data_IF_387664509995
#
_entry.id   IF_387664509995
#
_cell.length_a   1.000
_cell.length_b   1.000
_cell.length_c   1.000
_cell.angle_alpha   90.00
_cell.angle_beta   90.00
_cell.angle_gamma   90.00
#
_symmetry.space_group_name_H-M   'P 1'
#
loop_
_entity.id
_entity.type
_entity.pdbx_description
1 polymer ?
#
# COMPACT_ATOMS: atom_id res chain seq x y z
N UNK A 1 -1.45 -11.58 -24.85
CA UNK A 1 -0.88 -10.92 -23.37
C UNK A 1 -1.91 -11.33 -22.36
N UNK A 2 -2.73 -12.05 -22.49
CA UNK A 2 -3.56 -12.31 -21.32
C UNK A 2 -3.52 -13.70 -20.19
N UNK A 3 -2.22 -14.45 -20.80
CA UNK A 3 -2.14 -15.81 -19.98
C UNK A 3 -1.23 -15.52 -18.78
N UNK A 4 -0.44 -14.39 -18.43
CA UNK A 4 0.20 -14.20 -16.97
C UNK A 4 -0.54 -14.05 -15.85
N UNK A 5 -1.99 -13.54 -15.96
CA UNK A 5 -2.63 -13.43 -15.19
C UNK A 5 -3.46 -14.78 -14.50
N UNK A 6 -3.84 -15.20 -15.28
CA UNK A 6 -4.57 -16.45 -15.18
C UNK A 6 -3.81 -17.67 -14.32
N UNK A 7 -2.14 -17.30 -14.23
CA UNK A 7 -1.83 -18.14 -13.12
C UNK A 7 -1.47 -18.20 -12.24
N UNK A 8 -1.47 -16.27 -11.48
CA UNK A 8 -1.25 -16.32 -9.83
C UNK A 8 -2.29 -16.87 -9.09
N UNK A 9 -3.19 -16.56 -9.23
CA UNK A 9 -4.53 -16.83 -9.12
C UNK A 9 -5.01 -18.49 -8.56
N UNK A 10 -4.70 -18.94 -9.35
CA UNK A 10 -4.20 -20.56 -9.29
C UNK A 10 -3.33 -21.01 -8.58
N UNK A 11 -2.06 -20.31 -9.04
CA UNK A 11 -1.16 -20.95 -8.26
C UNK A 11 -1.18 -20.78 -6.10
N UNK A 12 -1.53 -19.55 -6.05
CA UNK A 12 -1.99 -18.63 -4.64
C UNK A 12 -3.12 -19.61 -4.20
N UNK A 13 -4.31 -19.92 -5.30
CA UNK A 13 -5.56 -21.14 -4.47
C UNK A 13 -4.94 -22.37 -3.70
N UNK A 14 -4.07 -23.26 -4.92
CA UNK A 14 -3.23 -24.17 -4.12
C UNK A 14 -2.19 -23.77 -2.85
N UNK A 15 -1.25 -22.78 -3.35
CA UNK A 15 -1.10 -22.50 -1.99
C UNK A 15 -1.21 -22.24 -0.47
N UNK A 16 -2.79 -21.63 -0.60
CA UNK A 16 -3.53 -21.25 0.60
C UNK A 16 -4.46 -22.76 1.19
N UNK A 17 -4.43 -23.51 0.22
CA UNK A 17 -5.28 -24.80 0.21
C UNK A 17 -4.39 -25.42 1.38
N UNK A 18 -3.36 -25.48 1.49
CA UNK A 18 -2.62 -26.16 2.35
C UNK A 18 -1.65 -24.89 3.50
N UNK A 19 -1.69 -23.79 3.58
CA UNK A 19 -1.38 -22.74 4.22
C UNK A 19 -2.15 -21.69 5.22
N UNK A 20 -3.17 -21.96 4.82
CA UNK A 20 -4.50 -21.25 5.17
C UNK A 20 -5.79 -21.57 4.59
N UNK A 21 -6.59 -22.42 5.51
CA UNK A 21 -8.13 -22.49 5.02
C UNK A 21 -8.98 -21.21 5.24
N UNK A 22 -8.55 -20.33 6.10
CA UNK A 22 -9.52 -19.29 5.81
C UNK A 22 -9.67 -18.68 4.65
N UNK A 23 -8.83 -18.57 4.11
CA UNK A 23 -8.00 -17.47 3.26
C UNK A 23 -8.73 -18.45 1.59
N UNK A 24 -8.22 -20.26 1.39
CA UNK A 24 -8.53 -20.73 0.22
C UNK A 24 -10.38 -20.59 0.45
N UNK A 25 -10.81 -20.86 1.70
CA UNK A 25 -12.44 -20.70 0.98
C UNK A 25 -12.80 -19.32 0.98
N UNK A 26 -11.84 -18.46 1.65
CA UNK A 26 -12.57 -16.51 0.84
C UNK A 26 -12.51 -16.83 -0.74
N UNK A 27 -11.78 -17.28 -1.27
CA UNK A 27 -10.72 -17.43 -2.62
C UNK A 27 -11.92 -18.42 -3.41
N UNK A 28 -12.72 -19.32 -2.43
CA UNK A 28 -14.00 -20.11 -3.03
C UNK A 28 -15.23 -19.47 -3.67
N UNK A 29 -15.55 -18.55 -2.09
CA UNK A 29 -16.63 -17.72 -2.26
C UNK A 29 -16.53 -16.79 -3.08
N UNK A 30 -15.35 -15.90 -2.89
CA UNK A 30 -15.15 -14.62 -4.34
C UNK A 30 -15.36 -15.00 -5.45
N UNK A 31 -14.26 -16.55 -5.94
CA UNK A 31 -14.04 -16.21 -7.19
C UNK A 31 -12.75 -15.69 -7.89
N UNK A 32 -12.37 -16.14 -8.91
CA UNK A 32 -10.91 -15.36 -9.60
C UNK A 32 -10.08 -14.23 -8.89
N UNK A 33 -8.92 -14.19 -9.25
CA UNK A 33 -8.33 -13.01 -8.61
C UNK A 33 -8.34 -12.29 -9.91
N UNK A 34 -9.27 -11.27 -10.01
CA UNK A 34 -9.35 -9.95 -10.58
C UNK A 34 -8.43 -8.82 -10.68
N UNK A 35 -7.30 -8.84 -9.68
CA UNK A 35 -6.15 -7.47 -10.06
C UNK A 35 -5.88 -7.50 -11.41
N UNK A 36 -5.83 -6.46 -12.33
CA UNK A 36 -5.27 -6.43 -13.37
C UNK A 36 -4.15 -5.02 -12.94
N UNK A 37 -2.78 -5.13 -12.88
CA UNK A 37 -2.16 -4.16 -12.87
C UNK A 37 -1.99 -3.40 -14.71
N UNK A 38 -1.86 -2.24 -13.97
CA UNK A 38 -1.85 -0.47 -15.46
C UNK A 38 -0.07 -0.91 -15.71
N UNK A 39 0.25 -1.97 -16.50
CA UNK A 39 1.33 -2.00 -17.12
C UNK A 39 2.04 -0.85 -17.48
N UNK A 40 1.06 0.48 -17.79
CA UNK A 40 1.18 1.00 -19.13
C UNK A 40 1.49 2.73 -18.03
N UNK A 41 1.05 2.74 -16.58
CA UNK A 41 1.12 3.33 -16.00
C UNK A 41 2.84 3.47 -15.79
N UNK A 42 3.32 5.28 -15.64
CA UNK A 42 4.55 5.36 -15.45
C UNK A 42 4.42 5.57 -13.88
N UNK A 43 5.37 5.64 -13.02
CA UNK A 43 5.33 5.78 -11.72
C UNK A 43 5.74 7.12 -11.26
N UNK A 44 5.43 8.38 -11.92
CA UNK A 44 5.44 9.49 -11.86
C UNK A 44 3.72 9.78 -11.95
N UNK A 45 3.02 9.28 -13.10
CA UNK A 45 1.50 9.14 -13.19
C UNK A 45 0.67 8.81 -11.87
N UNK A 46 1.80 7.21 -11.68
CA UNK A 46 0.75 6.49 -10.27
C UNK A 46 1.05 7.75 -9.04
N UNK A 47 2.06 8.23 -8.94
CA UNK A 47 1.90 8.86 -7.55
C UNK A 47 1.19 10.16 -7.72
N UNK A 48 1.45 10.52 -9.27
CA UNK A 48 0.72 12.29 -9.01
C UNK A 48 -0.92 11.66 -9.07
N UNK A 49 -1.49 10.77 -9.55
CA UNK A 49 -2.92 10.29 -8.96
C UNK A 49 -2.79 9.95 -7.27
N UNK A 50 -2.26 8.82 -6.46
CA UNK A 50 -2.18 8.76 -5.48
C UNK A 50 -2.37 9.91 -4.90
N UNK A 51 -1.33 10.99 -5.31
CA UNK A 51 -1.51 12.68 -4.17
C UNK A 51 -2.71 13.47 -4.27
N UNK A 52 -3.13 13.08 -6.08
CA UNK A 52 -4.71 13.83 -6.24
C UNK A 52 -5.72 13.41 -5.54
N UNK A 53 -5.53 11.75 -4.80
CA UNK A 53 -6.70 11.24 -4.66
C UNK A 53 -6.74 11.34 -2.72
N UNK A 54 -5.58 11.77 -2.79
CA UNK A 54 -5.26 11.82 -0.70
C UNK A 54 -6.61 13.24 -0.09
N UNK A 55 -7.61 12.41 0.36
CA UNK A 55 -8.71 13.24 1.70
C UNK A 55 -9.50 13.93 0.56
N UNK A 56 -9.95 13.22 -0.57
CA UNK A 56 -10.89 13.65 -0.93
C UNK A 56 -11.91 12.52 -1.38
N UNK A 57 -13.17 12.94 -1.71
CA UNK A 57 -13.80 11.53 -2.52
C UNK A 57 -13.59 11.33 -3.78
N UNK A 58 -13.52 9.78 -4.41
CA UNK A 58 -12.92 10.21 -5.61
C UNK A 58 -13.54 10.48 -6.52
N UNK A 59 -14.78 10.75 -7.04
CA UNK A 59 -14.92 11.69 -8.16
C UNK A 59 -14.77 13.20 -7.72
N UNK A 60 -14.36 13.64 -6.65
CA UNK A 60 -13.65 15.15 -6.92
C UNK A 60 -12.34 15.40 -7.55
N UNK A 61 -11.23 13.64 -7.02
CA UNK A 61 -10.31 13.47 -7.49
C UNK A 61 -10.52 13.28 -8.78
N UNK A 62 -10.87 12.34 -9.25
CA UNK A 62 -10.91 12.20 -11.14
C UNK A 62 -11.39 13.28 -11.72
N UNK A 63 -12.22 13.99 -11.16
CA UNK A 63 -12.53 15.33 -12.11
C UNK A 63 -11.44 16.71 -11.76
N UNK A 64 -10.46 16.65 -10.77
CA UNK A 64 -9.12 17.58 -10.66
C UNK A 64 -8.14 16.41 -11.60
N UNK A 65 -7.91 15.32 -11.79
CA UNK A 65 -7.37 14.99 -12.82
C UNK A 65 -7.25 14.90 -14.19
N UNK A 66 -8.93 14.93 -14.64
CA UNK A 66 -9.71 15.39 -15.95
C UNK A 66 -9.12 16.54 -16.25
N UNK A 67 -9.24 17.59 -15.24
CA UNK A 67 -8.57 19.15 -15.41
C UNK A 67 -7.20 19.13 -15.77
N UNK A 68 -6.33 18.53 -15.30
CA UNK A 68 -4.55 18.68 -15.37
C UNK A 68 -4.55 17.81 -16.64
N UNK A 69 -5.34 16.92 -17.08
CA UNK A 69 -4.83 16.07 -18.62
C UNK A 69 -5.20 17.19 -19.52
N UNK A 70 -6.37 17.54 -19.39
CA UNK A 70 -6.87 18.45 -20.96
C UNK A 70 -6.23 20.35 -20.88
N UNK A 71 -6.07 20.59 -19.30
CA UNK A 71 -5.81 22.29 -19.80
C UNK A 71 -4.34 22.45 -19.33
N UNK A 72 -3.51 21.22 -18.47
CA UNK A 72 -2.25 21.41 -18.63
C UNK A 72 -1.25 20.40 -19.64
N UNK A 73 -1.54 19.41 -19.42
CA UNK A 73 -1.29 18.21 -19.96
C UNK A 73 -1.63 17.72 -22.01
N UNK A 74 -1.94 19.32 -22.30
CA UNK A 74 -2.38 18.43 -23.70
C UNK A 74 -2.87 17.61 -24.55
N UNK A 75 -3.88 16.77 -23.49
CA UNK A 75 -4.54 15.48 -23.49
C UNK A 75 -4.32 14.27 -23.69
N UNK A 76 -2.78 14.77 -22.96
CA UNK A 76 -2.25 13.39 -22.23
C UNK A 76 -1.84 13.85 -20.75
N UNK A 77 -1.39 12.46 -19.37
CA UNK A 77 -0.68 12.89 -18.78
C UNK A 77 0.35 14.09 -18.65
N UNK A 78 0.87 14.85 -17.86
CA UNK A 78 1.42 15.80 -18.18
C UNK A 78 3.25 15.22 -17.56
N UNK A 79 4.49 15.15 -18.30
CA UNK A 79 5.44 14.68 -17.87
C UNK A 79 6.31 15.19 -16.43
N UNK A 80 6.88 15.25 -15.65
CA UNK A 80 7.36 15.59 -14.72
C UNK A 80 8.18 17.13 -15.22
N UNK A 81 8.92 17.12 -15.74
CA UNK A 81 9.69 18.83 -16.78
C UNK A 81 8.02 19.41 -16.97
N UNK A 82 7.13 19.17 -17.63
CA UNK A 82 6.19 19.56 -17.71
C UNK A 82 4.97 19.85 -16.52
N UNK A 83 4.63 19.33 -15.77
CA UNK A 83 3.99 19.88 -14.25
C UNK A 83 5.18 21.10 -14.14
N UNK A 84 6.47 20.68 -13.83
CA UNK A 84 7.39 22.17 -13.36
C UNK A 84 6.55 22.99 -13.93
N UNK A 85 6.69 23.18 -15.53
CA UNK A 85 6.93 24.73 -16.40
C UNK A 85 5.11 24.93 -16.05
N UNK A 86 4.05 24.57 -15.42
CA UNK A 86 2.74 25.02 -15.36
C UNK A 86 3.11 25.92 -14.18
N UNK A 87 1.99 27.00 -14.02
CA UNK A 87 2.35 28.33 -12.83
C UNK A 87 1.16 27.29 -11.51
N UNK A 88 1.78 28.07 -10.62
CA UNK A 88 1.11 27.61 -9.51
C UNK A 88 0.05 28.02 -9.43
N UNK A 89 -0.64 29.01 -10.10
CA UNK A 89 -2.20 29.79 -9.84
C UNK A 89 -3.04 29.03 -10.79
N UNK A 90 -2.59 28.21 -12.06
CA UNK A 90 -3.42 27.22 -12.56
C UNK A 90 -3.42 25.96 -12.03
N UNK A 91 -2.23 25.20 -11.29
CA UNK A 91 -2.29 23.94 -10.53
C UNK A 91 -3.47 24.43 -9.47
N UNK A 92 -3.82 25.65 -9.01
CA UNK A 92 -4.76 26.09 -8.08
C UNK A 92 -6.23 25.96 -8.74
N UNK A 93 -6.23 26.73 -9.38
CA UNK A 93 -7.42 26.96 -10.56
C UNK A 93 -8.14 25.45 -10.60
N UNK A 94 -7.28 24.67 -11.29
CA UNK A 94 -7.71 23.37 -11.64
C UNK A 94 -8.15 22.41 -10.24
N UNK A 95 -8.18 22.85 -9.33
CA UNK A 95 -8.30 22.05 -8.18
C UNK A 95 -7.63 21.59 -7.01
N UNK A 96 -6.05 21.81 -7.17
CA UNK A 96 -5.06 21.24 -6.13
C UNK A 96 -4.66 22.57 -5.59
N UNK A 97 -4.62 21.55 -4.09
CA UNK A 97 -4.56 22.44 -2.84
C UNK A 97 -2.91 22.59 -2.95
N UNK A 98 -2.73 24.16 -2.15
CA UNK A 98 -0.87 24.48 -1.94
C UNK A 98 -0.12 23.01 -1.30
N UNK A 99 -0.18 22.26 -0.55
CA UNK A 99 0.02 20.86 -0.39
C UNK A 99 0.23 20.01 -1.10
N UNK A 100 -0.87 19.80 -1.95
CA UNK A 100 -0.88 19.12 -3.23
C UNK A 100 0.14 19.44 -4.29
N UNK A 101 0.05 20.83 -4.62
CA UNK A 101 0.86 21.42 -5.42
C UNK A 101 2.50 20.86 -4.91
N UNK A 102 3.17 21.37 -3.53
CA UNK A 102 4.07 21.12 -3.17
C UNK A 102 4.44 19.73 -3.71
N UNK A 103 3.67 19.02 -3.12
CA UNK A 103 3.64 17.40 -3.33
C UNK A 103 3.77 16.90 -4.42
N UNK A 104 3.16 17.66 -5.28
CA UNK A 104 3.18 17.18 -6.91
C UNK A 104 4.59 17.64 -7.30
N UNK A 105 4.98 18.79 -7.21
CA UNK A 105 6.59 19.90 -7.72
C UNK A 105 7.50 18.98 -7.11
N UNK A 106 7.46 18.12 -5.90
CA UNK A 106 8.34 17.63 -4.77
C UNK A 106 8.51 15.80 -5.83
N UNK A 107 7.63 15.64 -6.15
CA UNK A 107 7.57 14.34 -6.79
C UNK A 107 8.12 14.13 -8.71
N UNK A 108 8.05 15.52 -9.55
CA UNK A 108 8.79 15.95 -10.27
C UNK A 108 9.89 16.13 -10.63
N UNK A 109 10.53 16.72 -9.33
CA UNK A 109 11.68 17.06 -8.83
C UNK A 109 12.85 15.68 -9.45
N UNK A 110 12.16 15.10 -8.39
CA UNK A 110 12.59 13.35 -7.71
C UNK A 110 12.61 12.56 -8.89
N UNK A 111 11.42 12.56 -10.14
CA UNK A 111 11.37 12.00 -10.85
C UNK A 111 12.50 12.43 -11.86
N UNK A 112 12.77 14.21 -11.82
CA UNK A 112 14.12 14.22 -13.05
C UNK A 112 15.46 14.24 -12.12
N UNK A 113 15.12 13.81 -10.82
CA UNK A 113 16.60 13.70 -10.00
C UNK A 113 17.38 12.01 -9.95
N UNK A 114 16.42 11.09 -10.45
CA UNK A 114 16.13 9.65 -10.62
C UNK A 114 16.54 8.91 -9.07
N UNK A 115 15.58 10.10 -8.19
CA UNK A 115 14.88 9.56 -6.60
C UNK A 115 13.64 8.34 -7.27
N UNK A 116 12.75 8.93 -7.96
CA UNK A 116 11.50 8.44 -8.14
C UNK A 116 12.35 7.61 -9.51
N UNK A 117 12.52 6.04 -9.41
CA UNK A 117 13.30 5.34 -10.60
C UNK A 117 12.06 5.20 -12.04
N UNK A 118 12.71 5.26 -13.01
CA UNK A 118 12.06 4.74 -13.98
C UNK A 118 11.04 3.82 -14.54
N UNK A 119 10.78 3.05 -14.73
CA UNK A 119 9.52 2.10 -14.88
C UNK A 119 10.24 0.74 -14.84
N UNK A 120 11.12 0.79 -15.84
CA UNK A 120 12.30 -0.14 -16.61
C UNK A 120 13.66 0.07 -15.11
N UNK A 121 13.96 0.66 -14.47
CA UNK A 121 14.47 0.33 -13.62
C UNK A 121 13.67 -0.29 -11.74
N UNK A 122 12.41 0.34 -11.94
CA UNK A 122 11.64 -0.61 -11.26
C UNK A 122 11.46 -2.00 -11.71
N UNK A 123 11.68 -2.45 -12.44
CA UNK A 123 11.57 -3.74 -12.62
C UNK A 123 12.99 -4.87 -11.94
N UNK A 124 14.13 -3.68 -11.99
CA UNK A 124 15.29 -4.59 -11.69
C UNK A 124 15.13 -4.21 -10.01
N UNK A 125 14.20 -3.44 -9.20
CA UNK A 125 14.61 -3.29 -7.95
C UNK A 125 13.96 -3.97 -6.82
N UNK A 126 14.22 -4.26 -5.42
CA UNK A 126 13.94 -4.95 -5.01
C UNK A 126 12.47 -4.38 -4.52
N UNK A 127 11.09 -4.69 -3.32
CA UNK A 127 10.58 -3.89 -2.72
C UNK A 127 10.72 -3.10 -1.82
N UNK A 128 11.83 -2.89 -1.13
CA UNK A 128 12.57 -2.51 0.21
C UNK A 128 13.13 -1.19 -0.89
N UNK A 129 14.09 -1.33 -1.48
CA UNK A 129 14.75 -0.15 -2.28
C UNK A 129 13.42 0.65 -2.78
N UNK A 130 12.27 -0.06 -3.45
CA UNK A 130 11.49 1.20 -3.78
C UNK A 130 11.05 1.58 -2.95
N UNK A 131 10.69 1.36 -1.63
CA UNK A 131 9.75 1.67 -0.46
C UNK A 131 10.21 3.00 0.06
N UNK A 132 12.08 2.62 0.37
CA UNK A 132 13.08 3.55 0.69
C UNK A 132 13.20 4.94 -0.55
N UNK A 133 13.34 4.60 -1.21
CA UNK A 133 13.54 5.49 -2.28
C UNK A 133 11.94 6.89 -2.36
N UNK A 134 10.95 6.11 -2.72
CA UNK A 134 9.68 6.39 -3.42
C UNK A 134 9.09 7.40 -2.11
N UNK A 135 9.12 6.58 -1.02
CA UNK A 135 8.74 7.59 0.74
C UNK A 135 9.86 8.50 0.61
N UNK A 136 10.59 9.35 0.13
CA UNK A 136 11.13 10.51 0.13
C UNK A 136 10.61 11.63 -0.62
N UNK A 137 9.53 11.26 -1.49
CA UNK A 137 8.40 12.00 -1.80
C UNK A 137 7.65 12.62 -0.91
N UNK A 138 7.30 14.16 -0.62
CA UNK A 138 6.37 14.90 0.16
C UNK A 138 4.96 14.05 -0.27
N UNK A 139 4.57 14.14 0.91
CA UNK A 139 3.22 13.28 0.70
C UNK A 139 3.38 11.84 0.66
N UNK A 140 4.03 11.28 -0.40
CA UNK A 140 4.08 9.84 -0.45
C UNK A 140 4.50 9.08 0.89
N UNK A 141 3.40 8.19 1.67
CA UNK A 141 3.85 6.91 2.41
C UNK A 141 4.17 5.99 2.07
N UNK A 142 4.63 5.07 3.27
CA UNK A 142 4.83 3.29 2.64
C UNK A 142 3.49 2.58 1.77
N UNK A 143 2.61 3.20 2.30
CA UNK A 143 1.40 2.72 2.11
C UNK A 143 1.14 3.29 0.16
N UNK A 144 1.18 4.05 -0.03
CA UNK A 144 1.06 4.45 -1.29
C UNK A 144 1.74 3.50 -2.11
N UNK A 145 3.29 3.74 -1.66
CA UNK A 145 4.40 2.74 -2.26
C UNK A 145 3.71 1.34 -2.28
N UNK A 146 3.30 1.21 -1.73
CA UNK A 146 2.67 -0.39 -1.56
C UNK A 146 1.29 -0.91 -2.52
N UNK A 147 0.39 0.15 -2.51
CA UNK A 147 -0.59 0.27 -3.76
C UNK A 147 0.28 0.33 -5.25
N UNK A 148 1.34 1.37 -5.12
CA UNK A 148 2.01 1.31 -6.33
C UNK A 148 2.34 -0.10 -6.90
N UNK A 149 3.31 -0.55 -5.94
CA UNK A 149 3.75 -2.06 -6.18
C UNK A 149 3.11 -3.11 -6.85
N UNK A 150 1.70 -2.85 -5.93
CA UNK A 150 0.46 -4.13 -6.46
C UNK A 150 -0.39 -3.36 -8.03
N UNK A 151 -0.68 -2.69 -8.11
CA UNK A 151 -1.57 -1.92 -8.66
C UNK A 151 -0.88 -1.24 -10.22
N UNK A 152 0.43 -1.25 -10.02
CA UNK A 152 1.05 -0.81 -11.27
C UNK A 152 2.60 -1.85 -11.85
N UNK A 153 2.89 -2.19 -10.74
CA UNK A 153 4.10 -3.33 -11.01
C UNK A 153 3.74 -4.89 -11.14
N UNK A 154 2.41 -4.87 -10.47
CA UNK A 154 2.13 -6.42 -10.51
C UNK A 154 2.96 -7.27 -8.97
N UNK A 155 3.53 -6.83 -8.73
CA UNK A 155 4.31 -7.35 -7.36
C UNK A 155 3.58 -8.61 -6.58
N UNK A 156 3.59 -9.40 -6.56
CA UNK A 156 2.97 -11.01 -5.72
C UNK A 156 2.92 -10.78 -4.22
N UNK A 157 3.83 -10.15 -3.59
CA UNK A 157 4.30 -10.48 -2.44
C UNK A 157 4.26 -8.99 -1.30
N UNK A 158 3.13 -8.41 -2.18
CA UNK A 158 2.90 -6.98 -0.91
C UNK A 158 1.62 -7.31 0.04
N UNK A 159 1.95 -7.27 1.41
CA UNK A 159 0.76 -7.01 2.45
C UNK A 159 1.01 -5.17 3.40
N UNK A 160 0.06 -4.80 3.00
CA UNK A 160 -0.12 -3.26 2.81
C UNK A 160 -0.69 -3.25 4.70
N UNK A 161 0.43 -3.61 5.59
CA UNK A 161 -0.16 -3.61 6.99
C UNK A 161 -0.85 -2.82 7.74
N UNK A 162 -1.04 -1.42 7.12
CA UNK A 162 -1.21 0.16 7.59
C UNK A 162 -2.49 0.16 7.03
N UNK A 163 -3.11 -0.71 5.79
CA UNK A 163 -4.08 -0.24 5.17
C UNK A 163 -5.50 -0.98 6.22
N UNK A 164 -6.38 0.16 6.43
CA UNK A 164 -8.07 -0.36 6.30
C UNK A 164 -8.54 -1.49 6.27
N UNK A 165 -8.14 -1.43 4.90
CA UNK A 165 -9.69 -2.12 4.08
C UNK A 165 -8.65 -3.92 4.54
N UNK A 166 -7.31 -4.18 4.13
CA UNK A 166 -7.35 -5.44 4.24
C UNK A 166 -6.74 -5.91 6.06
N UNK A 167 -6.52 -5.02 6.77
CA UNK A 167 -6.80 -5.27 8.64
C UNK A 167 -8.01 -5.41 8.85
N UNK A 168 -9.38 -4.74 8.32
CA UNK A 168 -10.79 -4.85 8.80
C UNK A 168 -11.17 -6.18 7.80
N UNK A 169 -10.54 -6.47 6.44
CA UNK A 169 -10.93 -8.18 5.79
C UNK A 169 -10.36 -8.93 6.88
N UNK A 170 -8.88 -8.81 7.22
CA UNK A 170 -8.36 -9.72 8.20
C UNK A 170 -9.25 -10.50 9.41
N UNK A 171 -9.38 -9.28 9.86
CA UNK A 171 -10.84 -8.87 11.08
C UNK A 171 -12.03 -9.50 10.87
N UNK A 172 -12.60 -9.23 10.07
CA UNK A 172 -13.76 -9.96 9.14
C UNK A 172 -13.74 -11.73 9.01
N UNK A 173 -13.24 -11.92 8.17
CA UNK A 173 -12.50 -13.02 7.25
C UNK A 173 -12.15 -14.29 8.66
N UNK A 174 -11.23 -13.68 9.64
CA UNK A 174 -11.03 -14.86 10.69
C UNK A 174 -11.58 -14.28 11.85
N UNK A 175 -12.83 -13.84 11.97
CA UNK A 175 -13.98 -13.92 13.11
C UNK A 175 -12.93 -13.03 14.20
N UNK A 176 -12.30 -12.39 14.08
CA UNK A 176 -11.51 -11.73 15.04
C UNK A 176 -12.44 -10.50 15.62
N UNK A 177 -12.77 -10.45 17.15
CA UNK A 177 -13.46 -9.14 17.92
C UNK A 177 -12.70 -7.77 17.61
N UNK A 178 -11.54 -8.15 17.18
CA UNK A 178 -10.87 -6.49 17.33
C UNK A 178 -10.02 -6.34 16.11
N UNK A 179 -10.03 -5.24 15.61
CA UNK A 179 -8.90 -5.03 14.52
C UNK A 179 -7.44 -5.16 14.95
N UNK A 180 -6.95 -6.25 14.35
CA UNK A 180 -5.55 -6.40 14.16
C UNK A 180 -4.24 -5.23 14.50
N UNK A 181 -3.73 -5.55 15.01
CA UNK A 181 -2.37 -4.53 14.89
C UNK A 181 -1.43 -5.23 14.17
N UNK A 182 -1.00 -3.65 13.08
CA UNK A 182 -0.32 -4.19 11.65
C UNK A 182 0.94 -5.46 11.93
N UNK A 183 1.59 -5.32 13.02
CA UNK A 183 2.60 -6.37 12.88
C UNK A 183 2.13 -7.25 14.01
N UNK A 184 0.85 -7.77 13.88
CA UNK A 184 0.39 -9.21 13.97
C UNK A 184 -0.48 -9.55 13.16
N UNK A 185 -1.36 -8.74 12.02
CA UNK A 185 -0.96 -8.69 10.75
C UNK A 185 0.03 -8.98 9.79
N UNK A 186 1.21 -8.61 10.43
CA UNK A 186 2.19 -8.65 9.05
C UNK A 186 2.79 -10.72 9.75
N UNK A 187 2.86 -11.06 10.95
CA UNK A 187 3.33 -12.12 11.60
C UNK A 187 2.37 -12.85 10.87
N UNK A 188 1.41 -13.01 10.67
CA UNK A 188 0.49 -14.35 10.42
C UNK A 188 0.69 -14.18 8.94
N UNK A 189 0.78 -12.88 8.34
CA UNK A 189 0.79 -12.79 6.82
C UNK A 189 2.09 -13.54 6.43
N UNK A 190 3.19 -14.24 7.07
CA UNK A 190 4.42 -14.99 6.12
C UNK A 190 4.10 -15.86 5.61
N UNK A 191 3.24 -17.25 6.45
CA UNK A 191 2.29 -18.19 5.50
C UNK A 191 1.73 -17.73 4.16
N UNK A 192 1.82 -16.58 3.99
CA UNK A 192 0.86 -16.27 3.17
C UNK A 192 2.00 -15.70 1.63
N UNK A 193 3.10 -16.19 1.77
CA UNK A 193 4.39 -15.90 0.86
C UNK A 193 4.14 -16.57 0.19
N UNK A 194 4.46 -16.83 -1.20
CA UNK A 194 4.72 -15.53 -1.88
C UNK A 194 3.70 -14.74 -2.71
N UNK A 195 2.29 -14.74 -1.83
CA UNK A 195 1.30 -14.46 -2.40
C UNK A 195 0.83 -13.42 -1.48
N UNK A 196 1.80 -12.94 -0.98
CA UNK A 196 0.33 -11.63 0.31
C UNK A 196 -0.34 -10.65 -0.77
N UNK A 197 -0.12 -10.26 -2.33
CA UNK A 197 -0.56 -9.33 -2.74
C UNK A 197 -2.22 -10.10 -3.32
N UNK A 198 -2.26 -11.01 -3.22
CA UNK A 198 -3.47 -12.00 -3.55
C UNK A 198 -4.38 -11.86 -2.37
N UNK A 199 -3.77 -12.10 -1.48
CA UNK A 199 -4.50 -12.39 0.12
C UNK A 199 -4.76 -10.94 0.55
N UNK A 200 -4.42 -9.94 0.44
CA UNK A 200 -4.87 -8.62 0.29
C UNK A 200 -6.17 -8.32 -0.36
N UNK A 201 -6.02 -8.53 -1.58
CA UNK A 201 -7.21 -8.38 -2.76
C UNK A 201 -8.36 -9.41 -2.32
N UNK A 202 -8.07 -10.06 -1.92
CA UNK A 202 -9.22 -11.11 -1.38
C UNK A 202 -9.34 -10.28 0.22
N UNK A 203 -9.10 -10.44 0.95
CA UNK A 203 -9.39 -9.45 2.02
C UNK A 203 -10.21 -8.43 1.67
N UNK A 204 -9.69 -7.00 0.82
CA UNK A 204 -10.95 -6.07 0.30
C UNK A 204 -12.11 -6.94 -0.23
N UNK A 205 -11.94 -7.70 -0.70
CA UNK A 205 -13.34 -8.70 -1.19
C UNK A 205 -14.03 -9.35 0.36
N UNK A 206 -13.50 -9.82 1.20
CA UNK A 206 -14.21 -9.82 2.18
C UNK A 206 -14.57 -8.50 2.73
N UNK A 207 -14.34 -7.26 3.08
CA UNK A 207 -14.79 -6.37 3.22
C UNK A 207 -16.46 -6.18 2.59
N UNK A 208 -16.24 -6.36 1.10
CA UNK A 208 -17.60 -5.84 0.24
C UNK A 208 -18.56 -7.11 0.69
N UNK A 209 -18.11 -8.65 0.48
CA UNK A 209 -18.81 -9.52 1.04
C UNK A 209 -19.93 -9.61 2.30
N UNK A 210 -18.76 -8.71 3.24
CA UNK A 210 -19.44 -8.73 4.33
C UNK A 210 -20.70 -7.48 4.79
N UNK A 211 -20.77 -6.34 3.70
CA UNK A 211 -21.13 -5.20 3.87
C UNK A 211 -22.63 -5.75 2.86
N UNK A 212 -22.32 -6.43 1.87
CA UNK A 212 -23.59 -7.36 1.49
C UNK A 212 -24.35 -8.43 2.09
N UNK A 213 -23.63 -8.84 3.37
CA UNK A 213 -24.39 -10.11 4.47
C UNK A 213 -23.86 -11.50 4.03
N UNK A 214 -22.76 -11.55 3.10
CA UNK A 214 -22.25 -12.87 1.83
C UNK A 214 -21.36 -13.07 2.81
N UNK A 215 -20.51 -12.91 3.68
CA UNK A 215 -19.13 -13.22 3.75
C UNK A 215 -19.48 -14.66 4.75
N UNK A 216 -18.98 -15.82 4.74
CA UNK A 216 -19.56 -16.90 5.21
C UNK A 216 -18.55 -16.96 6.85
N UNK A 217 -19.32 -17.76 7.75
CA UNK A 217 -18.17 -18.13 8.93
C UNK A 217 -17.30 -18.29 8.74
N UNK A 218 -16.23 -17.86 9.84
CA UNK A 218 -14.71 -18.29 9.60
C UNK A 218 -14.54 -19.77 9.68
N UNK A 219 -14.07 -20.38 8.79
CA UNK A 219 -13.41 -22.04 8.32
C UNK A 219 -13.10 -22.16 9.72
N UNK A 220 -11.92 -21.49 10.93
CA UNK A 220 -10.98 -21.94 11.33
C UNK A 220 -11.62 -20.62 12.71
N UNK A 221 -10.80 -21.04 13.79
CA UNK A 221 -10.87 -19.57 14.95
C UNK A 221 -8.87 -20.02 15.26
N UNK A 222 -8.43 -18.64 14.64
CA UNK A 222 -7.03 -18.46 14.79
C UNK A 222 -6.26 -17.88 16.08
N UNK A 223 -5.25 -17.82 16.73
CA UNK A 223 -5.04 -17.27 17.64
C UNK A 223 -3.53 -16.18 17.37
N UNK A 224 -3.86 -15.04 17.30
CA UNK A 224 -3.01 -14.25 16.72
C UNK A 224 -1.44 -13.96 17.53
N UNK A 225 -0.22 -13.99 17.19
CA UNK A 225 0.85 -13.97 18.00
C UNK A 225 0.80 -13.44 19.13
N UNK A 226 1.04 -13.74 20.39
CA UNK A 226 1.02 -13.04 21.76
C UNK A 226 2.49 -11.69 21.28
N UNK A 227 2.35 -10.39 21.12
CA UNK A 227 3.21 -9.11 20.99
C UNK A 227 3.62 -8.64 22.00
N UNK A 228 5.13 -9.43 21.93
CA UNK A 228 5.85 -8.87 23.44
C UNK A 228 5.66 -7.33 23.41
N UNK A 229 5.70 -6.84 24.12
CA UNK A 229 5.71 -5.41 24.36
C UNK A 229 7.00 -5.12 24.57
N UNK A 230 8.33 -4.80 23.88
CA UNK A 230 9.58 -4.43 23.79
C UNK A 230 10.17 -3.67 24.70
N UNK A 231 8.65 -2.72 24.62
CA UNK A 231 8.58 -1.11 25.47
C UNK A 231 9.08 -1.25 26.94
N UNK A 232 9.08 -2.01 28.02
CA UNK A 232 9.26 -2.20 29.02
C UNK A 232 10.99 -2.42 29.36
N UNK A 233 11.56 -3.43 28.88
CA UNK A 233 12.74 -3.77 28.88
C UNK A 233 13.82 -2.84 28.60
N UNK A 234 13.62 -2.15 27.50
CA UNK A 234 14.55 -0.97 27.05
C UNK A 234 14.76 0.21 27.55
N UNK A 235 13.54 0.87 27.99
CA UNK A 235 13.10 2.04 28.92
C UNK A 235 14.04 1.67 30.55
N UNK A 236 13.18 0.30 31.31
CA UNK A 236 13.73 0.02 32.17
C UNK A 236 14.92 -0.22 32.22
N UNK A 237 16.11 -0.37 31.15
CA UNK A 237 17.32 -0.65 30.92
C UNK A 237 18.08 0.38 30.99
N UNK A 238 17.29 1.39 30.04
CA UNK A 238 18.14 3.26 29.93
C UNK A 238 17.84 4.09 31.53
N UNK A 239 16.96 3.04 31.91
CA UNK A 239 16.58 4.15 33.63
C UNK A 239 17.74 3.09 34.60
N UNK A 240 18.03 2.18 34.70
CA UNK A 240 19.18 1.32 35.26
C UNK A 240 20.27 1.87 35.07
N UNK A 241 20.84 2.43 33.59
CA UNK A 241 21.75 2.81 33.16
C UNK A 241 21.92 4.34 34.07
N UNK A 242 21.27 5.06 33.67
CA UNK A 242 20.97 6.80 33.65
C UNK A 242 21.37 6.85 35.54
N UNK A 243 20.65 5.64 36.00
CA UNK A 243 21.06 5.70 38.00
C UNK A 243 22.04 5.28 38.32
N UNK A 244 22.73 4.15 37.48
CA UNK A 244 24.09 4.05 37.89
C UNK A 244 25.16 4.99 37.30
N UNK A 245 25.05 5.46 35.97
CA UNK A 245 25.75 7.05 36.21
C UNK A 245 25.88 8.47 36.89
N UNK A 246 24.71 8.29 37.51
CA UNK A 246 24.45 9.53 38.66
C UNK A 246 24.89 8.69 39.84
N UNK A 247 24.98 7.54 39.70
CA UNK A 247 25.71 7.25 41.26
C UNK A 247 27.36 7.07 41.39
N UNK A 248 28.14 7.02 39.85
CA UNK A 248 29.54 6.71 39.94
C UNK A 248 29.56 8.49 40.08
N UNK A 249 29.24 9.45 39.70
CA UNK A 249 29.64 10.61 39.45
C UNK A 249 29.57 11.39 41.11
N UNK A 250 28.65 10.67 41.98
CA UNK A 250 28.46 11.52 43.58
C UNK A 250 29.47 10.56 44.45
N UNK A 251 30.90 9.92 43.50
CA UNK A 251 31.92 9.18 44.98
C UNK A 251 33.08 9.95 44.12
#
# INVERSE_FOLDING_TARGET
>A
MNDVHVDIGTAARAHFATTDVVMARLMDVVGPYGLLPDLDCTPFRALARAIAHQQLHGTAAKSILARLVSTCGRGSFPTPQRLLAIPESELRAIGFSYAKIAALRDLAEKCIQGVVPSRRELERLSDAEIIERVTQVRGVGRWTVEMMLMFQLGRPDVLPVDDFGVRNGFRLAYGLKEMPAPRALAAYGERWRPYRSVASWYLWRAVELAREGRLPPPAEKIRLPRLLRVRRKVAARLEQLRTARKKRARK
#
